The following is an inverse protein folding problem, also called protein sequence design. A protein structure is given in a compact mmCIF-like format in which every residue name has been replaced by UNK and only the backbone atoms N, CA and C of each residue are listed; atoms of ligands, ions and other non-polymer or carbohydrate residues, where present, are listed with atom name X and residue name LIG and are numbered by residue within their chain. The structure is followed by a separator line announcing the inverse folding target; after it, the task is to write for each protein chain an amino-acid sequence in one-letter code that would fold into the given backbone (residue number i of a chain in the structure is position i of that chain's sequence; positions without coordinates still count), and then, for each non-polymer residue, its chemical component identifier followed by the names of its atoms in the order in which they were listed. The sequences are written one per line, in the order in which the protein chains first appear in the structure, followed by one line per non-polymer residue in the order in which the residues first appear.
data_IF_807786986753
#
_entry.id   IF_807786986753
#
_cell.length_a   1.000
_cell.length_b   1.000
_cell.length_c   1.000
_cell.angle_alpha   90.00
_cell.angle_beta   90.00
_cell.angle_gamma   90.00
#
_symmetry.space_group_name_H-M   'P 1'
#
loop_
_entity.id
_entity.type
_entity.pdbx_description
1 polymer ?
#
# COMPACT_ATOMS: atom_id res chain seq x y z
N UNK A 1 57.74 15.08 28.82
CA UNK A 1 57.29 13.61 28.60
C UNK A 1 55.66 13.63 29.30
N UNK A 2 55.35 14.27 29.99
CA UNK A 2 54.06 14.59 30.64
C UNK A 2 53.37 15.33 29.64
N UNK A 3 53.89 16.41 28.72
CA UNK A 3 52.74 17.02 27.84
C UNK A 3 53.11 16.41 26.36
N UNK A 4 54.06 15.30 26.09
CA UNK A 4 53.94 14.48 25.28
C UNK A 4 52.84 13.43 25.31
N UNK A 5 52.33 12.86 26.80
CA UNK A 5 51.60 11.81 26.69
C UNK A 5 50.31 12.12 26.67
N UNK A 6 50.01 13.43 27.28
CA UNK A 6 48.77 14.26 27.16
C UNK A 6 48.10 14.61 25.88
N UNK A 7 48.97 15.32 25.14
CA UNK A 7 48.60 15.12 23.92
C UNK A 7 48.68 13.75 22.87
N UNK A 8 49.15 12.85 22.95
CA UNK A 8 48.65 11.31 22.47
C UNK A 8 48.30 10.72 23.10
N UNK A 9 47.11 11.42 24.06
CA UNK A 9 46.18 10.71 24.84
C UNK A 9 44.77 11.67 24.21
N UNK A 10 44.89 12.68 23.86
CA UNK A 10 43.89 13.91 23.60
C UNK A 10 43.68 13.04 22.21
N UNK A 11 44.67 13.42 21.33
CA UNK A 11 44.94 12.31 19.65
C UNK A 11 44.06 11.09 19.86
N UNK A 12 44.55 10.09 20.74
CA UNK A 12 43.38 9.03 21.11
C UNK A 12 41.88 8.95 20.91
N UNK A 13 41.62 10.31 21.78
CA UNK A 13 40.63 10.41 22.26
C UNK A 13 39.86 11.01 21.03
N UNK A 14 40.36 11.81 20.10
CA UNK A 14 39.68 11.93 18.74
C UNK A 14 39.48 11.24 17.81
N UNK A 15 40.64 10.59 18.11
CA UNK A 15 40.31 9.40 16.90
C UNK A 15 39.13 8.10 17.38
N UNK A 16 38.80 8.16 18.63
CA UNK A 16 38.11 7.38 19.11
C UNK A 16 36.47 7.67 18.39
N UNK A 17 36.41 8.95 19.05
CA UNK A 17 35.28 9.65 19.12
C UNK A 17 34.81 10.41 17.25
N UNK A 18 35.76 9.98 16.56
CA UNK A 18 35.46 10.20 15.36
C UNK A 18 35.55 8.47 14.87
N UNK A 19 36.05 7.48 14.88
CA UNK A 19 35.71 6.48 14.90
C UNK A 19 34.58 6.07 15.07
N UNK A 20 33.83 5.92 15.62
CA UNK A 20 32.85 5.81 16.47
C UNK A 20 31.58 6.67 15.83
N UNK A 21 31.34 7.83 15.22
CA UNK A 21 31.00 8.94 14.32
C UNK A 21 31.01 7.91 13.32
N UNK A 22 32.10 7.69 12.54
CA UNK A 22 31.64 6.71 11.13
C UNK A 22 31.21 5.52 11.37
N UNK A 23 31.28 5.14 12.13
CA UNK A 23 30.64 3.58 12.51
C UNK A 23 28.97 3.92 12.84
N UNK A 24 28.82 4.55 13.74
CA UNK A 24 27.23 5.09 13.66
C UNK A 24 26.48 5.87 12.32
N UNK A 25 26.88 6.39 11.59
CA UNK A 25 26.93 6.85 10.02
C UNK A 25 26.79 5.66 9.30
N UNK A 26 27.86 4.57 9.07
CA UNK A 26 28.02 3.78 8.46
C UNK A 26 26.66 2.71 8.77
N UNK A 27 26.15 2.69 10.00
CA UNK A 27 24.80 1.33 10.66
C UNK A 27 23.74 2.32 10.34
N UNK A 28 23.10 3.14 10.52
CA UNK A 28 22.31 4.02 9.94
C UNK A 28 22.09 3.99 8.46
N UNK A 29 23.24 4.11 7.64
CA UNK A 29 23.24 3.89 5.75
C UNK A 29 22.75 2.59 5.71
N UNK A 30 23.52 1.56 6.10
CA UNK A 30 22.70 0.21 6.14
C UNK A 30 21.79 -0.42 6.62
N UNK A 31 21.26 0.50 7.83
CA UNK A 31 20.25 -0.10 8.17
C UNK A 31 18.80 0.26 6.85
N UNK A 32 18.90 2.20 6.48
CA UNK A 32 18.23 2.20 5.15
C UNK A 32 18.02 1.54 4.22
N UNK A 33 19.22 0.71 3.80
CA UNK A 33 19.35 0.26 2.77
C UNK A 33 18.08 -1.32 2.88
N UNK A 34 18.72 -1.95 4.50
CA UNK A 34 17.61 -2.82 4.50
C UNK A 34 16.27 -2.50 4.58
N UNK A 35 16.02 -1.55 4.79
CA UNK A 35 14.56 -1.29 5.60
C UNK A 35 13.56 -0.90 4.44
N UNK A 36 14.79 -0.65 3.33
CA UNK A 36 13.57 0.09 1.99
C UNK A 36 13.56 -1.17 0.99
N UNK A 37 14.74 -1.77 0.78
CA UNK A 37 14.59 -3.01 0.35
C UNK A 37 13.53 -4.30 0.76
N UNK A 38 13.34 -4.10 2.47
CA UNK A 38 12.09 -4.98 3.28
C UNK A 38 10.97 -4.48 2.69
N UNK A 39 11.04 -3.27 2.55
CA UNK A 39 9.37 -2.68 2.23
C UNK A 39 9.60 -2.69 1.71
N UNK A 40 10.48 -2.14 0.34
CA UNK A 40 9.65 -2.37 -1.17
C UNK A 40 9.45 -4.30 -1.36
N UNK A 41 9.80 -5.41 -0.97
CA UNK A 41 9.24 -6.41 -1.41
C UNK A 41 8.00 -7.01 -0.15
N UNK A 42 7.98 -6.06 0.47
CA UNK A 42 6.61 -6.31 1.28
C UNK A 42 5.34 -5.63 0.18
N UNK A 43 5.96 -4.85 -0.21
CA UNK A 43 4.40 -3.76 -0.69
C UNK A 43 4.01 -4.45 -2.17
N UNK A 44 5.80 -5.22 -2.82
CA UNK A 44 5.54 -5.70 -3.77
C UNK A 44 4.73 -7.09 -3.91
N UNK A 45 5.21 -7.53 -2.72
CA UNK A 45 4.43 -8.78 -2.42
C UNK A 45 2.99 -8.90 -2.02
N UNK A 46 2.48 -7.37 -1.51
CA UNK A 46 0.91 -7.27 -1.29
C UNK A 46 0.15 -6.97 -3.06
N UNK A 47 1.26 -6.08 -3.71
CA UNK A 47 0.33 -5.93 -5.11
C UNK A 47 0.41 -7.26 -5.96
N UNK A 48 0.82 -8.36 -6.03
CA UNK A 48 0.65 -9.14 -6.45
C UNK A 48 -0.24 -10.44 -5.96
N UNK A 49 -0.90 -10.23 -4.50
CA UNK A 49 -1.84 -10.76 -3.75
C UNK A 49 -3.19 -9.96 -4.46
N UNK A 50 -2.93 -9.19 -5.66
CA UNK A 50 -4.19 -8.41 -5.77
C UNK A 50 -5.12 -9.01 -6.87
N UNK A 51 -6.43 -9.30 -6.17
CA UNK A 51 -7.29 -10.39 -7.42
C UNK A 51 -7.56 -9.25 -8.38
N UNK A 52 -7.63 -10.27 -9.59
CA UNK A 52 -8.52 -9.88 -10.67
C UNK A 52 -10.00 -9.65 -10.91
N UNK A 53 -10.15 -10.61 -10.29
CA UNK A 53 -11.96 -10.45 -10.59
C UNK A 53 -12.96 -10.15 -9.63
N UNK A 54 -14.07 -10.02 -10.24
CA UNK A 54 -15.08 -8.95 -10.36
C UNK A 54 -16.41 -9.49 -9.73
N UNK A 55 -16.24 -11.12 -9.71
CA UNK A 55 -17.45 -11.71 -9.17
C UNK A 55 -18.68 -12.01 -10.66
N UNK A 56 -19.49 -13.51 -10.36
CA UNK A 56 -20.28 -13.43 -11.63
C UNK A 56 -21.76 -13.20 -11.40
N UNK A 57 -22.10 -13.32 -10.14
CA UNK A 57 -23.42 -12.78 -9.43
C UNK A 57 -23.23 -11.92 -7.94
N UNK A 58 -24.34 -11.21 -7.82
CA UNK A 58 -24.59 -9.97 -6.37
C UNK A 58 -23.71 -11.22 -5.39
N UNK A 59 -24.00 -12.11 -5.11
CA UNK A 59 -23.34 -12.48 -4.07
C UNK A 59 -21.99 -13.24 -3.80
N UNK A 60 -21.17 -13.33 -4.58
CA UNK A 60 -19.89 -13.19 -5.41
C UNK A 60 -19.56 -11.99 -5.17
N UNK A 61 -20.12 -11.15 -6.17
CA UNK A 61 -19.02 -9.56 -5.96
C UNK A 61 -19.43 -9.12 -4.82
N UNK A 62 -20.51 -8.73 -3.49
CA UNK A 62 -20.48 -8.93 -2.31
C UNK A 62 -19.67 -9.33 -1.41
N UNK A 63 -19.22 -10.59 -1.53
CA UNK A 63 -18.07 -10.87 -1.09
C UNK A 63 -17.17 -10.59 -1.45
N UNK A 64 -16.23 -10.62 -2.59
CA UNK A 64 -14.89 -9.76 -3.14
C UNK A 64 -14.87 -8.61 -2.32
N UNK A 65 -16.17 -7.37 -2.20
CA UNK A 65 -15.88 -6.12 -1.71
C UNK A 65 -15.58 -6.75 -0.44
N UNK A 66 -16.10 -7.12 0.20
CA UNK A 66 -15.97 -7.35 1.66
C UNK A 66 -14.33 -8.08 1.96
N UNK A 67 -14.12 -9.01 0.92
CA UNK A 67 -12.58 -9.66 1.21
C UNK A 67 -11.48 -8.28 0.73
N UNK A 68 -11.85 -7.54 -0.34
CA UNK A 68 -11.18 -6.17 -0.23
C UNK A 68 -10.90 -5.45 0.35
N UNK A 69 -11.97 -4.81 1.10
CA UNK A 69 -12.22 -3.95 2.58
C UNK A 69 -10.93 -4.48 3.47
N UNK A 70 -10.91 -5.95 4.03
CA UNK A 70 -10.08 -6.21 4.72
C UNK A 70 -8.71 -6.27 4.13
N UNK A 71 -8.11 -6.63 2.84
CA UNK A 71 -7.02 -6.46 2.01
C UNK A 71 -6.88 -4.90 1.68
N UNK A 72 -7.51 -3.80 2.01
CA UNK A 72 -7.09 -2.33 2.05
C UNK A 72 -6.43 -1.79 3.56
N UNK A 73 -7.19 -2.64 4.60
CA UNK A 73 -7.00 -2.52 5.85
C UNK A 73 -5.81 -3.24 6.28
N UNK A 74 -5.30 -4.28 5.37
CA UNK A 74 -4.07 -5.03 5.68
C UNK A 74 -2.76 -4.07 5.02
N UNK A 75 -3.35 -3.20 3.88
CA UNK A 75 -1.90 -2.53 3.06
C UNK A 75 -1.92 -1.63 3.97
N UNK A 76 -2.72 -0.58 4.58
CA UNK A 76 -2.52 0.39 5.40
C UNK A 76 -1.83 0.01 6.48
N UNK A 77 -1.41 -1.22 7.17
CA UNK A 77 -0.25 -1.08 8.04
C UNK A 77 1.11 -0.69 7.47
N UNK A 78 1.35 -1.04 6.53
CA UNK A 78 2.15 -0.91 5.75
C UNK A 78 3.03 0.71 5.19
N UNK A 79 1.92 1.69 5.66
CA UNK A 79 1.76 2.72 5.41
C UNK A 79 2.62 3.52 6.06
N UNK A 80 2.91 2.89 7.48
CA UNK A 80 4.18 3.66 8.24
C UNK A 80 5.67 3.15 8.45
N UNK A 81 5.89 2.18 7.72
CA UNK A 81 7.43 1.85 7.18
C UNK A 81 7.75 2.36 5.82
N UNK A 82 6.75 2.44 4.88
CA UNK A 82 6.47 3.51 3.74
C UNK A 82 7.34 4.64 4.40
N UNK A 83 6.37 5.13 5.33
CA UNK A 83 7.20 6.84 5.65
C UNK A 83 8.57 6.70 6.67
N UNK A 84 8.32 5.88 7.37
CA UNK A 84 9.76 5.66 7.90
C UNK A 84 10.92 5.81 6.73
N UNK A 85 10.40 4.77 5.63
CA UNK A 85 11.98 4.88 4.68
C UNK A 85 11.62 6.20 4.25
N UNK A 86 10.98 6.68 3.51
CA UNK A 86 10.56 8.60 3.59
C UNK A 86 11.59 9.23 3.97
N UNK A 87 11.46 9.38 5.53
CA UNK A 87 11.99 10.53 6.49
C UNK A 87 13.01 10.20 6.79
N UNK A 88 13.96 8.65 6.78
CA UNK A 88 15.15 8.23 6.98
C UNK A 88 15.79 8.60 5.91
N UNK A 89 15.25 8.58 4.73
CA UNK A 89 15.93 9.00 3.50
C UNK A 89 15.92 10.39 3.32
N UNK A 90 15.20 11.34 3.48
CA UNK A 90 15.28 12.56 3.83
C UNK A 90 16.53 12.62 5.02
N UNK A 91 16.73 12.32 5.81
CA UNK A 91 17.81 12.95 6.63
C UNK A 91 18.87 12.20 5.95
N UNK A 92 19.36 10.78 5.53
CA UNK A 92 20.42 10.83 5.05
C UNK A 92 20.70 11.67 3.83
N UNK A 93 19.96 12.08 3.07
CA UNK A 93 20.25 12.83 2.18
C UNK A 93 20.87 14.45 2.07
N UNK A 94 20.67 14.57 3.40
CA UNK A 94 21.05 15.95 4.24
C UNK A 94 22.55 15.42 4.70
N UNK A 95 22.71 14.31 5.49
CA UNK A 95 24.10 13.92 5.92
C UNK A 95 25.19 13.57 4.41
N UNK A 96 24.51 13.27 3.05
CA UNK A 96 25.66 12.58 1.92
C UNK A 96 25.59 13.31 0.93
N UNK A 97 26.30 13.12 0.49
CA UNK A 97 26.76 14.07 -1.11
C UNK A 97 27.08 13.02 -2.45
N UNK A 98 26.87 13.71 -3.49
CA UNK A 98 27.01 13.26 -4.53
C UNK A 98 26.51 11.63 -4.94
N UNK A 99 27.21 10.84 -5.34
CA UNK A 99 26.30 9.56 -5.59
C UNK A 99 25.67 8.68 -4.90
N UNK A 100 26.33 8.49 -3.34
CA UNK A 100 25.41 8.53 -2.33
C UNK A 100 24.42 8.81 -1.81
N UNK A 101 23.77 10.06 -1.79
CA UNK A 101 22.82 11.07 -1.77
C UNK A 101 21.80 10.42 -2.73
N UNK A 102 22.47 10.25 -4.52
CA UNK A 102 21.52 9.87 -5.19
C UNK A 102 21.33 8.57 -5.34
N UNK A 103 21.87 7.58 -4.64
CA UNK A 103 21.53 6.09 -4.09
C UNK A 103 20.75 6.21 -3.43
N UNK A 104 20.60 6.94 -2.29
CA UNK A 104 19.62 7.11 -1.52
C UNK A 104 17.99 6.99 -1.75
N UNK A 105 18.42 8.09 -2.73
CA UNK A 105 16.97 8.74 -3.54
C UNK A 105 16.49 8.21 -4.50
N UNK A 106 17.31 7.09 -4.77
CA UNK A 106 16.58 6.22 -5.77
C UNK A 106 16.08 5.02 -5.27
N UNK A 107 16.61 4.86 -4.07
CA UNK A 107 15.72 3.26 -2.71
C UNK A 107 14.19 4.28 -2.29
N UNK A 108 14.03 4.92 -1.98
CA UNK A 108 13.25 5.58 -1.33
C UNK A 108 12.12 6.07 -2.82
N UNK A 109 12.56 6.32 -3.80
CA UNK A 109 11.74 6.41 -4.40
C UNK A 109 11.24 5.44 -5.61
N UNK A 110 12.25 4.39 -5.03
CA UNK A 110 11.50 2.86 -6.06
C UNK A 110 10.81 2.19 -4.73
N UNK A 111 10.51 3.01 -3.60
CA UNK A 111 9.40 2.31 -2.40
C UNK A 111 8.02 3.34 -2.59
N UNK A 112 8.19 4.66 -2.80
CA UNK A 112 7.34 5.03 -2.57
C UNK A 112 6.43 5.22 -3.96
N UNK A 113 7.46 5.13 -5.04
CA UNK A 113 6.63 4.40 -6.22
C UNK A 113 5.88 3.34 -6.58
N UNK A 114 6.11 2.26 -5.95
CA UNK A 114 5.58 0.70 -5.73
C UNK A 114 4.18 0.76 -4.89
N UNK A 115 4.09 2.17 -3.46
CA UNK A 115 3.38 2.23 -2.52
C UNK A 115 2.23 2.80 -3.54
N UNK A 116 2.52 3.82 -3.99
CA UNK A 116 1.06 4.76 -4.78
C UNK A 116 0.48 3.87 -5.79
N UNK A 117 1.76 2.78 -7.08
CA UNK A 117 1.25 2.16 -7.75
C UNK A 117 -0.08 1.34 -7.24
N UNK A 118 0.46 0.38 -5.67
CA UNK A 118 -0.54 -0.53 -4.68
C UNK A 118 -1.85 0.80 -4.86
N UNK A 119 -1.55 1.77 -3.81
CA UNK A 119 -2.73 2.58 -3.55
C UNK A 119 -3.55 2.68 -4.55
N UNK A 120 -2.97 2.97 -5.93
CA UNK A 120 -4.25 3.52 -7.67
C UNK A 120 -4.63 2.07 -7.86
N UNK A 121 -4.02 0.75 -7.57
CA UNK A 121 -4.53 -0.50 -8.17
C UNK A 121 -5.69 -1.04 -7.35
N UNK A 122 -5.45 -0.64 -5.80
CA UNK A 122 -6.43 -0.65 -4.88
C UNK A 122 -7.43 -0.11 -5.17
N UNK A 123 -7.34 1.53 -5.11
CA UNK A 123 -8.77 2.20 -5.45
C UNK A 123 -9.24 1.75 -6.71
N UNK A 124 -8.63 1.27 -7.69
CA UNK A 124 -9.62 0.95 -8.75
C UNK A 124 -9.72 -0.47 -8.92
N UNK A 125 -9.81 -1.34 -8.19
CA UNK A 125 -10.47 -2.20 -7.86
C UNK A 125 -11.29 -2.04 -7.04
N UNK A 126 -11.59 -1.48 -5.63
CA UNK A 126 -12.70 -0.55 -4.97
C UNK A 126 -13.62 -0.95 -6.14
N UNK A 127 -13.77 0.40 -7.21
CA UNK A 127 -14.54 1.14 -7.47
C UNK A 127 -14.97 0.20 -8.76
N UNK A 128 -14.10 -0.70 -9.61
CA UNK A 128 -14.78 -2.08 -10.34
C UNK A 128 -15.79 -2.94 -9.32
N UNK A 129 -15.60 -3.46 -8.16
CA UNK A 129 -16.21 -3.85 -7.57
C UNK A 129 -17.44 -3.37 -6.92
N UNK A 130 -17.44 -2.17 -6.53
CA UNK A 130 -18.78 -1.15 -6.35
C UNK A 130 -19.77 -1.74 -7.89
N UNK A 131 -18.89 -0.77 -8.70
CA UNK A 131 -19.89 -1.04 -10.16
C UNK A 131 -20.18 -2.05 -10.40
N UNK A 132 -19.87 -3.53 -10.35
CA UNK A 132 -20.30 -4.56 -10.22
C UNK A 132 -21.35 -5.23 -9.53
N UNK A 133 -21.20 -4.63 -8.54
CA UNK A 133 -22.57 -4.82 -7.26
C UNK A 133 -23.55 -3.95 -7.35
N UNK A 134 -23.56 -2.92 -8.20
CA UNK A 134 -24.27 -2.12 -8.53
C UNK A 134 -25.00 -2.35 -9.74
N UNK A 135 -24.18 -2.83 -10.58
CA UNK A 135 -24.92 -3.79 -12.01
C UNK A 135 -26.00 -4.75 -11.58
N UNK A 136 -25.33 -5.92 -10.58
CA UNK A 136 -26.01 -6.58 -10.16
C UNK A 136 -27.42 -6.24 -9.14
N UNK A 137 -27.34 -5.26 -8.60
CA UNK A 137 -28.74 -5.18 -7.74
C UNK A 137 -29.38 -4.50 -9.21
N UNK A 138 -28.94 -3.48 -9.57
CA UNK A 138 -30.06 -3.54 -10.71
C UNK A 138 -30.34 -4.09 -11.26
N UNK A 139 -29.82 -5.24 -11.95
CA UNK A 139 -30.44 -6.24 -12.80
C UNK A 139 -31.71 -6.88 -12.02
N UNK A 140 -31.41 -7.38 -10.50
CA UNK A 140 -32.41 -7.90 -9.89
C UNK A 140 -33.42 -6.94 -9.28
N UNK A 141 -33.77 -5.62 -9.56
CA UNK A 141 -34.89 -4.68 -9.07
C UNK A 141 -35.35 -4.95 -10.86
N UNK A 142 -34.69 -4.94 -11.55
CA UNK A 142 -35.72 -5.39 -13.03
C UNK A 142 -36.09 -6.21 -13.35
N UNK A 143 -35.36 -7.50 -12.88
CA UNK A 143 -36.07 -8.66 -12.53
C UNK A 143 -37.20 -8.82 -11.97
N UNK A 144 -37.25 -8.31 -10.75
CA UNK A 144 -38.16 -8.68 -10.04
C UNK A 144 -39.44 -7.12 -10.46
N UNK A 145 -39.49 -6.07 -10.94
CA UNK A 145 -40.60 -5.42 -11.75
C UNK A 145 -40.81 -5.95 -12.99
N UNK A 146 -40.31 -6.91 -13.26
CA UNK A 146 -40.92 -7.95 -14.89
C UNK A 146 -41.34 -9.03 -14.13
N UNK A 147 -41.18 -9.94 -12.95
CA UNK A 147 -42.02 -10.62 -12.71
C UNK A 147 -43.16 -10.25 -11.70
N UNK A 148 -43.22 -9.17 -11.29
CA UNK A 148 -44.21 -8.41 -10.81
C UNK A 148 -45.69 -8.13 -11.83
N UNK A 149 -45.10 -7.56 -13.01
CA UNK A 149 -45.63 -7.30 -13.99
C UNK A 149 -46.53 -8.42 -14.83
N UNK A 150 -46.04 -9.50 -14.61
CA UNK A 150 -46.42 -10.30 -15.15
C UNK A 150 -47.10 -11.50 -14.50
N UNK A 151 -47.47 -11.11 -13.26
CA UNK A 151 -47.94 -11.82 -12.03
C UNK A 151 -49.41 -10.85 -12.23
N UNK A 152 -49.25 -9.20 -12.75
CA UNK A 152 -50.41 -8.16 -12.41
C UNK A 152 -51.42 -8.94 -13.63
N UNK A 153 -50.58 -8.63 -14.98
CA UNK A 153 -51.18 -9.40 -16.47
C UNK A 153 -52.24 -10.51 -16.01
N UNK A 154 -51.44 -11.58 -15.63
CA UNK A 154 -52.39 -12.83 -15.53
C UNK A 154 -53.30 -12.79 -15.06
N UNK A 155 -53.57 -11.82 -13.36
CA UNK A 155 -54.49 -11.41 -12.53
C UNK A 155 -55.63 -10.88 -13.32
N UNK A 156 -55.19 -9.89 -13.96
CA UNK A 156 -55.85 -9.17 -14.90
C UNK A 156 -56.89 -9.98 -16.30
N UNK A 157 -56.10 -10.68 -16.98
CA UNK A 157 -56.59 -11.89 -17.29
C UNK A 157 -57.50 -13.07 -16.95
N UNK A 158 -57.54 -12.83 -15.35
CA UNK A 158 -58.25 -14.24 -14.42
C UNK A 158 -59.19 -13.31 -14.16
N UNK A 159 -60.09 -11.64 -14.43
CA UNK A 159 -61.07 -11.24 -14.01
C UNK A 159 -61.62 -11.34 -14.96
N UNK A 160 -63.33 -12.22 -14.68
CA UNK A 160 -64.59 -11.75 -15.74
C UNK A 160 -64.99 -11.00 -15.84
N UNK A 161 -65.16 -10.42 -17.43
CA UNK A 161 -66.29 -9.38 -17.59
C UNK A 161 -67.05 -9.32 -16.33
N UNK A 162 -67.52 -7.93 -15.96
CA UNK A 162 -69.03 -7.82 -15.28
C UNK A 162 -70.23 -8.03 -15.67
N UNK A 163 -70.82 -9.04 -15.34
CA UNK A 163 -72.31 -9.30 -15.64
C UNK A 163 -73.52 -7.64 -15.75
#
# INVERSE_FOLDING_TARGET
WKDSLNEAWADLLELIDTRSQMLAASYELHRFYHDARETLSQVQNKQKQLPDEAGRDLNTAEALQRMHTAYEHDIQALSAQVKQVQDDAARLQKAYAGEKAEDIRKHEQSVSEAWSDLLGRSSDRRQLLVDTVDKFRFFGMVRDLLLWMDDINLQIDAQEKPR
#
